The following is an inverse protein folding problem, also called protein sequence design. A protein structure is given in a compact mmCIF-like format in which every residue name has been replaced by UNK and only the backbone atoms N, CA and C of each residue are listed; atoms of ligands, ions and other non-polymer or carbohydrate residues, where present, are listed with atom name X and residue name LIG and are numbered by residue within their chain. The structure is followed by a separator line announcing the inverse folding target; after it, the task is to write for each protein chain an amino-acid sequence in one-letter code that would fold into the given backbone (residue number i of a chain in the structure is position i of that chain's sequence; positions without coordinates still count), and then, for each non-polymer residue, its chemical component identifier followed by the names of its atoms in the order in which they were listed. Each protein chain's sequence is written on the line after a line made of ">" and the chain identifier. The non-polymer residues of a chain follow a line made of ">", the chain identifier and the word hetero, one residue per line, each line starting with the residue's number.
data_IF_489998018114
#
_entry.id   IF_489998018114
#
_cell.length_a   1.000
_cell.length_b   1.000
_cell.length_c   1.000
_cell.angle_alpha   90.00
_cell.angle_beta   90.00
_cell.angle_gamma   90.00
#
_symmetry.space_group_name_H-M   'P 1'
#
loop_
_entity.id
_entity.type
_entity.pdbx_description
1 polymer ?
#
# COMPACT_ATOMS: atom_id res chain seq x y z
N UNK A 1 21.65 -13.04 -27.78
CA UNK A 1 23.02 -13.10 -28.26
C UNK A 1 22.88 -14.41 -27.68
N UNK A 2 24.08 -15.71 -27.81
CA UNK A 2 24.79 -16.85 -27.46
C UNK A 2 24.63 -16.63 -25.89
N UNK A 3 25.74 -15.36 -25.39
CA UNK A 3 25.66 -15.32 -24.28
C UNK A 3 24.40 -15.30 -23.35
N UNK A 4 23.53 -14.60 -23.86
CA UNK A 4 21.91 -14.55 -22.96
C UNK A 4 21.02 -15.65 -22.66
N UNK A 5 21.91 -16.95 -23.60
CA UNK A 5 21.29 -18.18 -23.80
C UNK A 5 21.65 -19.10 -22.50
N UNK A 6 23.06 -18.65 -21.74
CA UNK A 6 23.70 -19.26 -21.31
C UNK A 6 23.31 -19.04 -20.14
N UNK A 7 23.11 -17.74 -19.66
CA UNK A 7 22.51 -16.97 -18.28
C UNK A 7 21.20 -17.70 -18.16
N UNK A 8 20.30 -17.84 -19.05
CA UNK A 8 18.90 -18.60 -18.74
C UNK A 8 18.72 -19.50 -18.83
N UNK A 9 19.32 -20.21 -18.98
CA UNK A 9 19.60 -21.75 -18.40
C UNK A 9 19.88 -21.64 -17.24
N UNK A 10 21.23 -21.12 -16.92
CA UNK A 10 21.72 -21.24 -15.54
C UNK A 10 20.27 -20.79 -14.63
N UNK A 11 19.68 -19.90 -14.73
CA UNK A 11 18.30 -19.28 -13.82
C UNK A 11 17.01 -20.25 -13.91
N UNK A 12 17.05 -21.10 -15.01
CA UNK A 12 15.65 -21.52 -15.33
C UNK A 12 15.74 -22.41 -13.72
N UNK A 13 16.41 -23.14 -13.33
CA UNK A 13 16.68 -24.03 -12.19
C UNK A 13 16.75 -23.56 -10.96
N UNK A 14 17.07 -22.21 -10.81
CA UNK A 14 17.01 -21.32 -9.37
C UNK A 14 15.99 -20.56 -9.31
N UNK A 15 15.87 -20.16 -7.73
CA UNK A 15 14.85 -19.38 -7.52
C UNK A 15 15.24 -17.63 -7.84
N UNK A 16 16.21 -17.57 -8.70
CA UNK A 16 16.97 -16.21 -9.03
C UNK A 16 15.89 -15.24 -9.91
N UNK A 17 15.53 -14.24 -9.55
CA UNK A 17 15.19 -13.11 -10.30
C UNK A 17 16.10 -12.64 -11.02
N UNK A 18 15.73 -12.11 -12.36
CA UNK A 18 16.63 -11.53 -13.37
C UNK A 18 16.39 -10.22 -13.89
N UNK A 19 16.96 -9.17 -14.23
CA UNK A 19 16.65 -7.91 -14.98
C UNK A 19 16.69 -8.17 -16.10
N UNK A 20 15.82 -8.01 -17.31
CA UNK A 20 16.11 -7.92 -18.69
C UNK A 20 15.91 -6.35 -19.28
N UNK A 21 16.77 -5.86 -20.17
CA UNK A 21 16.76 -4.47 -20.87
C UNK A 21 16.38 -4.05 -21.93
N UNK A 22 15.48 -3.80 -21.92
CA UNK A 22 14.54 -3.53 -23.79
C UNK A 22 15.87 -2.98 -24.28
N UNK A 23 16.86 -3.30 -24.98
CA UNK A 23 18.08 -2.63 -25.98
C UNK A 23 18.19 -4.45 -26.49
N UNK A 24 18.86 -3.70 -27.97
CA UNK A 24 19.36 -5.16 -28.89
C UNK A 24 20.84 -4.93 -29.22
N UNK A 25 21.42 -5.37 -30.26
CA UNK A 25 22.93 -4.99 -30.56
C UNK A 25 22.93 -3.58 -31.52
N UNK A 26 22.18 -2.73 -31.42
CA UNK A 26 22.34 -1.25 -32.04
C UNK A 26 21.80 -0.32 -31.13
N UNK A 27 21.52 -0.76 -30.30
CA UNK A 27 21.38 -0.05 -28.70
C UNK A 27 20.38 0.05 -27.87
N UNK A 28 19.83 1.65 -27.08
CA UNK A 28 18.72 1.81 -26.66
C UNK A 28 17.92 2.01 -28.03
N UNK A 29 16.57 0.70 -28.17
CA UNK A 29 15.78 1.70 -28.85
C UNK A 29 15.15 2.90 -28.58
N UNK A 30 14.76 3.75 -29.70
CA UNK A 30 14.29 5.35 -29.48
C UNK A 30 12.24 4.97 -29.49
N UNK A 31 11.70 4.41 -29.73
CA UNK A 31 10.41 3.85 -30.03
C UNK A 31 10.05 2.48 -29.39
N UNK A 32 8.30 2.77 -28.91
CA UNK A 32 7.98 2.07 -28.19
C UNK A 32 7.25 0.70 -28.51
N UNK A 33 7.59 0.92 -30.23
CA UNK A 33 7.42 -0.21 -31.34
C UNK A 33 8.72 -1.30 -31.24
N UNK A 34 9.65 -0.13 -30.86
CA UNK A 34 10.77 -1.26 -31.47
C UNK A 34 11.20 -1.92 -29.56
N UNK A 35 10.81 -1.13 -28.62
CA UNK A 35 11.13 -2.09 -27.16
C UNK A 35 9.92 -2.95 -26.96
N UNK A 36 8.93 -2.97 -27.54
CA UNK A 36 8.00 -3.94 -27.62
C UNK A 36 8.16 -5.33 -28.17
N UNK A 37 8.87 -5.23 -29.29
CA UNK A 37 9.71 -6.00 -29.93
C UNK A 37 10.11 -6.75 -29.22
N UNK A 38 11.48 -6.36 -28.50
CA UNK A 38 12.27 -7.19 -27.73
C UNK A 38 12.05 -7.37 -26.50
N UNK A 39 11.12 -6.79 -25.70
CA UNK A 39 10.23 -7.26 -24.91
C UNK A 39 9.84 -8.77 -24.79
N UNK A 40 8.71 -8.73 -26.09
CA UNK A 40 8.03 -9.93 -26.62
C UNK A 40 9.28 -11.10 -26.90
N UNK A 41 10.11 -10.63 -27.41
CA UNK A 41 11.60 -12.02 -27.56
C UNK A 41 12.00 -12.04 -26.44
N UNK A 42 11.96 -11.31 -25.61
CA UNK A 42 12.20 -12.12 -23.71
C UNK A 42 11.61 -12.99 -23.44
N UNK A 43 10.40 -12.58 -23.57
CA UNK A 43 9.07 -13.51 -23.11
C UNK A 43 8.81 -14.91 -23.91
N UNK A 44 8.84 -15.19 -24.81
CA UNK A 44 9.28 -16.02 -25.81
C UNK A 44 10.37 -16.74 -25.22
N UNK A 45 11.35 -16.19 -25.26
CA UNK A 45 12.59 -17.28 -24.48
C UNK A 45 12.71 -17.63 -23.42
N UNK A 46 12.27 -17.07 -22.57
CA UNK A 46 11.36 -17.16 -20.86
C UNK A 46 10.52 -18.35 -20.79
N UNK A 47 9.74 -18.04 -21.85
CA UNK A 47 8.77 -19.18 -21.78
C UNK A 47 9.66 -20.53 -22.08
N UNK A 48 10.58 -20.67 -23.57
CA UNK A 48 11.00 -21.76 -23.70
C UNK A 48 11.90 -22.40 -22.33
N UNK A 49 12.28 -21.38 -21.68
CA UNK A 49 12.79 -21.95 -20.48
C UNK A 49 12.29 -22.40 -19.08
N UNK A 50 11.25 -21.50 -19.48
CA UNK A 50 9.88 -22.43 -18.01
C UNK A 50 10.11 -21.17 -17.16
N UNK A 51 11.03 -20.29 -17.71
CA UNK A 51 10.86 -19.18 -16.57
C UNK A 51 9.81 -18.31 -16.42
N UNK A 52 9.01 -18.33 -14.92
CA UNK A 52 7.77 -17.18 -15.04
C UNK A 52 8.09 -16.17 -15.12
N UNK A 53 6.66 -14.96 -15.53
CA UNK A 53 7.28 -13.69 -15.48
C UNK A 53 7.46 -13.27 -14.46
N UNK A 54 6.70 -13.19 -13.15
CA UNK A 54 6.52 -12.84 -11.84
C UNK A 54 8.24 -12.71 -11.78
N UNK A 55 9.26 -13.36 -12.05
CA UNK A 55 10.54 -13.91 -11.60
C UNK A 55 11.49 -12.15 -12.92
N UNK A 56 10.65 -11.72 -13.64
CA UNK A 56 11.66 -10.83 -14.14
C UNK A 56 11.31 -9.71 -14.25
N UNK A 57 12.39 -8.79 -14.06
CA UNK A 57 12.04 -7.30 -13.85
C UNK A 57 12.55 -6.33 -15.13
N UNK A 58 11.80 -6.47 -15.90
CA UNK A 58 11.94 -5.84 -17.60
C UNK A 58 12.59 -4.00 -16.70
N UNK A 59 13.82 -3.50 -17.70
CA UNK A 59 13.71 -2.31 -17.69
C UNK A 59 13.27 -1.57 -19.09
N UNK A 60 12.69 -0.98 -19.23
CA UNK A 60 12.56 -0.16 -20.83
C UNK A 60 13.36 0.62 -20.83
N UNK A 61 14.26 0.95 -20.20
CA UNK A 61 15.50 2.14 -19.88
C UNK A 61 15.02 3.00 -20.41
N UNK A 62 15.14 4.24 -19.65
CA UNK A 62 15.09 5.58 -20.06
C UNK A 62 16.32 6.54 -20.18
N UNK A 63 16.26 7.12 -21.04
CA UNK A 63 17.40 8.13 -21.81
C UNK A 63 16.87 9.34 -21.36
N UNK A 64 18.05 10.21 -21.30
CA UNK A 64 17.86 11.42 -20.68
C UNK A 64 16.88 12.68 -21.09
N UNK A 65 16.61 13.24 -20.95
CA UNK A 65 15.75 14.63 -21.47
C UNK A 65 16.67 15.70 -22.18
N UNK A 66 17.70 15.67 -21.71
CA UNK A 66 18.89 16.50 -22.56
C UNK A 66 18.31 16.13 -24.06
N UNK A 67 18.67 15.08 -23.77
CA UNK A 67 19.25 14.45 -26.20
C UNK A 67 17.47 14.24 -26.46
N UNK A 68 16.76 13.55 -25.60
CA UNK A 68 15.21 13.18 -26.18
C UNK A 68 14.38 13.63 -25.16
N UNK A 69 13.43 14.59 -25.53
CA UNK A 69 12.18 15.15 -25.10
C UNK A 69 10.85 14.21 -24.54
N UNK A 70 11.16 13.21 -25.76
CA UNK A 70 9.54 11.79 -24.94
C UNK A 70 10.55 10.73 -24.56
N UNK A 71 11.62 11.05 -23.66
CA UNK A 71 12.30 9.71 -23.17
C UNK A 71 11.29 9.29 -22.07
N UNK A 72 10.45 10.11 -20.96
CA UNK A 72 9.46 9.76 -20.23
C UNK A 72 8.24 9.03 -20.79
N UNK A 73 7.67 9.85 -21.82
CA UNK A 73 6.38 9.04 -22.94
C UNK A 73 6.66 7.74 -23.57
N UNK A 74 8.10 7.63 -23.86
CA UNK A 74 8.40 6.63 -24.46
C UNK A 74 8.61 5.54 -23.23
N UNK A 75 9.46 5.26 -22.34
CA UNK A 75 9.13 5.02 -21.02
C UNK A 75 7.79 4.13 -20.38
N UNK A 76 6.42 5.45 -20.45
CA UNK A 76 6.03 5.01 -19.13
C UNK A 76 4.92 4.72 -20.38
N UNK A 77 5.17 4.60 -21.80
CA UNK A 77 4.35 3.69 -22.25
C UNK A 77 4.28 2.15 -22.91
N UNK A 78 5.89 2.24 -22.55
CA UNK A 78 6.55 0.82 -22.43
C UNK A 78 5.83 0.20 -21.31
N UNK A 79 5.90 0.31 -20.06
CA UNK A 79 5.78 0.25 -18.98
C UNK A 79 4.14 -0.32 -18.80
N UNK A 80 3.38 0.70 -19.22
CA UNK A 80 1.68 0.66 -19.22
C UNK A 80 1.32 -0.46 -19.91
N UNK A 81 1.93 -0.85 -21.59
CA UNK A 81 1.70 -2.01 -22.46
C UNK A 81 2.52 -3.18 -21.61
N UNK A 82 3.44 -2.90 -20.89
CA UNK A 82 3.94 -4.53 -20.39
C UNK A 82 3.11 -4.84 -19.28
N UNK A 83 2.57 -4.07 -18.23
CA UNK A 83 1.72 -4.54 -17.18
C UNK A 83 0.40 -4.57 -18.16
N UNK A 84 -0.09 -4.20 -18.95
CA UNK A 84 -1.58 -4.45 -19.75
C UNK A 84 -1.29 -5.92 -20.12
N UNK A 85 -0.40 -6.40 -20.42
CA UNK A 85 0.08 -7.90 -21.06
C UNK A 85 -0.21 -9.19 -19.99
N UNK A 86 1.46 -8.22 -19.48
CA UNK A 86 1.72 -9.21 -17.94
C UNK A 86 1.79 -8.65 -16.88
N UNK A 87 0.61 -8.39 -16.11
CA UNK A 87 0.64 -7.89 -14.79
C UNK A 87 1.64 -8.37 -13.79
N UNK A 88 1.95 -10.03 -13.75
CA UNK A 88 2.84 -9.99 -12.65
C UNK A 88 4.04 -9.98 -13.01
N UNK A 89 4.65 -9.29 -14.07
CA UNK A 89 6.28 -8.80 -14.19
C UNK A 89 6.51 -7.36 -14.15
N UNK A 90 7.55 -7.61 -12.97
CA UNK A 90 8.17 -6.46 -12.16
C UNK A 90 8.80 -5.41 -13.52
N UNK A 91 8.93 -4.11 -13.10
CA UNK A 91 9.20 -3.13 -13.85
C UNK A 91 9.88 -2.35 -12.92
N UNK A 92 11.56 -2.54 -13.70
CA UNK A 92 12.57 -1.75 -13.16
C UNK A 92 13.53 -0.38 -13.43
N UNK A 93 14.22 0.31 -13.51
CA UNK A 93 14.91 1.28 -14.40
C UNK A 93 16.03 2.21 -13.62
N UNK A 94 17.12 2.09 -13.69
CA UNK A 94 17.98 3.24 -13.34
C UNK A 94 17.44 4.87 -13.48
N UNK A 95 17.42 5.15 -12.50
CA UNK A 95 15.74 6.80 -12.03
C UNK A 95 16.65 7.73 -12.61
N UNK A 96 18.28 7.55 -12.23
CA UNK A 96 19.40 8.88 -12.38
C UNK A 96 19.63 9.81 -13.69
N UNK A 97 19.13 8.39 -14.85
CA UNK A 97 19.54 8.53 -16.39
C UNK A 97 18.61 9.80 -16.78
N UNK A 98 17.02 10.15 -16.29
CA UNK A 98 16.42 10.93 -16.99
C UNK A 98 16.99 12.43 -16.75
N UNK A 99 17.57 12.49 -16.12
CA UNK A 99 18.29 14.08 -15.31
C UNK A 99 19.74 14.45 -16.36
N UNK A 100 20.03 12.99 -16.51
CA UNK A 100 21.46 13.27 -16.66
C UNK A 100 21.60 14.78 -17.34
N UNK A 101 23.22 15.50 -17.18
CA UNK A 101 23.23 16.80 -17.84
C UNK A 101 22.43 17.87 -17.62
N UNK A 102 21.69 17.48 -16.73
CA UNK A 102 20.62 18.90 -16.64
C UNK A 102 20.95 19.01 -14.87
N UNK A 103 20.46 20.76 -15.14
CA UNK A 103 20.72 21.14 -13.51
C UNK A 103 19.74 20.72 -12.64
N UNK A 104 20.04 20.73 -11.41
CA UNK A 104 19.29 20.55 -9.93
C UNK A 104 18.63 19.04 -10.55
N UNK A 105 19.26 17.84 -10.73
CA UNK A 105 18.69 16.64 -11.04
C UNK A 105 17.68 16.21 -10.04
N UNK A 106 17.91 16.46 -8.61
CA UNK A 106 16.86 15.38 -7.89
C UNK A 106 15.69 15.98 -8.05
N UNK A 107 14.99 17.44 -8.44
CA UNK A 107 13.88 17.48 -8.91
C UNK A 107 13.19 16.85 -10.04
N UNK A 108 14.30 16.46 -11.06
CA UNK A 108 13.49 16.01 -12.25
C UNK A 108 13.60 14.51 -11.94
N UNK A 109 14.37 13.77 -11.03
CA UNK A 109 14.59 12.42 -10.40
C UNK A 109 13.28 12.09 -9.67
N UNK A 110 12.88 13.02 -8.97
CA UNK A 110 11.69 12.81 -7.72
C UNK A 110 10.13 13.10 -9.16
N UNK A 111 10.41 13.95 -9.62
CA UNK A 111 8.98 13.94 -10.36
C UNK A 111 8.90 13.06 -11.71
N UNK A 112 10.24 12.12 -11.84
CA UNK A 112 10.27 10.95 -12.89
C UNK A 112 9.74 9.62 -12.60
N UNK A 113 10.27 9.52 -10.95
CA UNK A 113 9.80 8.70 -10.05
C UNK A 113 8.00 8.48 -9.68
N UNK A 114 7.40 9.76 -9.18
CA UNK A 114 6.30 9.40 -9.17
C UNK A 114 5.26 9.21 -10.58
N UNK A 115 5.85 9.72 -11.63
CA UNK A 115 5.44 9.48 -13.25
C UNK A 115 5.68 8.19 -13.85
N UNK A 116 7.15 7.26 -13.03
CA UNK A 116 7.35 6.17 -13.97
C UNK A 116 6.66 5.40 -12.94
N UNK A 117 6.10 5.06 -11.30
CA UNK A 117 5.00 4.55 -10.40
C UNK A 117 4.42 4.46 -11.28
N UNK A 118 3.21 5.47 -11.47
CA UNK A 118 2.07 5.75 -11.51
C UNK A 118 1.68 5.16 -13.80
N UNK A 119 2.59 4.68 -14.09
CA UNK A 119 2.76 4.41 -15.25
C UNK A 119 3.07 2.54 -15.18
N UNK A 120 3.04 2.34 -13.79
CA UNK A 120 3.17 0.66 -13.76
C UNK A 120 5.01 0.31 -13.26
N UNK A 121 5.90 1.30 -13.48
CA UNK A 121 7.02 1.04 -12.13
C UNK A 121 6.88 0.20 -11.08
N UNK A 122 7.63 -0.90 -10.91
CA UNK A 122 6.95 -1.42 -9.20
C UNK A 122 8.57 -1.31 -8.46
N UNK A 123 9.47 -1.41 -8.83
CA UNK A 123 10.81 -1.60 -8.79
C UNK A 123 11.81 -0.36 -8.95
N UNK A 124 13.01 0.29 -8.49
CA UNK A 124 13.78 1.14 -9.03
C UNK A 124 15.42 1.08 -8.48
N UNK A 125 16.37 1.28 -9.40
CA UNK A 125 17.77 1.82 -8.73
C UNK A 125 17.63 2.90 -8.30
N UNK A 126 17.77 3.46 -6.92
CA UNK A 126 17.71 4.41 -6.60
C UNK A 126 18.69 4.19 -4.88
N UNK A 127 18.89 5.86 -4.42
CA UNK A 127 19.91 5.80 -3.16
C UNK A 127 18.54 5.57 -1.73
N UNK A 128 19.04 4.68 -0.95
CA UNK A 128 18.24 4.69 -0.48
C UNK A 128 17.88 5.69 0.78
N UNK A 129 18.94 6.34 0.90
CA UNK A 129 19.54 7.87 2.06
C UNK A 129 19.10 8.54 1.76
N UNK A 130 18.43 8.94 0.42
CA UNK A 130 17.84 10.13 -0.49
C UNK A 130 16.56 9.82 0.45
N UNK A 131 16.12 10.69 1.76
CA UNK A 131 15.27 11.25 2.23
C UNK A 131 14.06 11.79 1.58
N UNK A 132 14.11 12.42 0.96
CA UNK A 132 13.24 13.50 -0.39
C UNK A 132 12.35 12.36 -0.96
N UNK A 133 13.88 11.19 -1.97
CA UNK A 133 12.88 10.22 -2.83
C UNK A 133 12.24 9.15 -2.45
N UNK A 134 12.77 9.03 -1.00
CA UNK A 134 12.18 8.17 -0.08
C UNK A 134 10.41 8.63 0.46
N UNK A 135 10.55 9.56 0.30
CA UNK A 135 9.39 10.24 0.80
C UNK A 135 8.15 10.52 -0.52
N UNK A 136 8.69 10.96 -1.70
CA UNK A 136 7.80 10.48 -3.24
C UNK A 136 7.60 9.20 -2.95
N UNK A 137 8.10 7.94 -2.88
CA UNK A 137 7.48 6.63 -2.91
C UNK A 137 6.52 6.62 -1.83
N UNK A 138 6.70 6.35 -0.82
CA UNK A 138 5.79 6.29 0.18
C UNK A 138 4.72 7.51 -0.55
N UNK A 139 4.72 8.57 -0.69
CA UNK A 139 3.38 9.52 -0.94
C UNK A 139 2.88 8.79 -2.18
N UNK A 140 3.56 8.77 -2.99
CA UNK A 140 3.35 8.19 -4.10
C UNK A 140 2.30 6.38 -3.86
N UNK A 141 2.39 5.98 -3.16
CA UNK A 141 2.07 4.61 -3.07
C UNK A 141 0.57 5.32 -2.14
N UNK A 142 0.64 6.26 -1.62
CA UNK A 142 -0.53 6.22 -0.71
C UNK A 142 -1.95 7.03 -1.94
N UNK A 143 -1.27 7.85 -3.00
CA UNK A 143 -2.20 8.37 -4.09
C UNK A 143 -2.22 7.23 -5.08
N UNK A 144 -1.67 6.63 -5.78
CA UNK A 144 -1.80 5.24 -6.11
C UNK A 144 -2.55 3.77 -5.12
N UNK A 145 -3.10 4.54 -4.37
CA UNK A 145 -4.03 3.45 -3.43
C UNK A 145 -3.29 2.10 -3.01
N UNK A 146 -2.32 1.90 -3.11
CA UNK A 146 -0.68 0.51 -2.75
C UNK A 146 -0.50 0.55 -1.35
N UNK A 147 -1.05 1.88 -0.77
CA UNK A 147 -0.50 2.27 0.77
C UNK A 147 -2.24 2.21 1.38
N UNK A 148 -2.99 1.14 1.83
CA UNK A 148 -4.22 1.00 2.51
C UNK A 148 -4.25 1.77 3.73
N UNK A 149 -5.22 3.20 3.69
CA UNK A 149 -5.39 4.45 4.89
C UNK A 149 -4.17 4.78 4.99
N UNK A 150 -3.33 5.15 4.17
CA UNK A 150 -2.53 5.92 4.24
C UNK A 150 -1.19 5.89 5.48
N UNK A 151 -1.23 4.26 5.76
CA UNK A 151 -0.68 3.83 7.48
C UNK A 151 0.88 3.30 7.29
N UNK A 152 1.50 2.97 5.69
CA UNK A 152 2.95 3.01 5.70
C UNK A 152 3.11 4.59 5.91
N UNK A 153 2.70 5.61 5.10
CA UNK A 153 3.32 6.90 4.85
C UNK A 153 3.15 7.51 6.34
N UNK A 154 2.19 7.25 6.88
CA UNK A 154 2.40 7.83 8.33
C UNK A 154 2.96 6.98 9.67
N UNK A 155 3.12 5.42 9.29
CA UNK A 155 4.18 4.99 10.08
C UNK A 155 5.68 5.72 9.48
N UNK A 156 5.73 5.96 8.93
CA UNK A 156 7.20 6.28 7.94
C UNK A 156 7.49 8.18 8.42
N UNK A 157 6.44 9.04 8.47
CA UNK A 157 6.32 10.23 8.74
C UNK A 157 5.72 10.74 9.41
N UNK A 158 5.00 10.23 10.44
CA UNK A 158 3.62 10.47 11.40
C UNK A 158 4.87 11.00 12.77
N UNK A 159 4.56 11.83 13.58
CA UNK A 159 5.46 11.72 14.75
C UNK A 159 5.50 10.49 15.46
N UNK A 160 6.68 10.05 15.77
CA UNK A 160 6.86 9.32 16.68
C UNK A 160 6.64 10.29 17.63
N UNK A 161 5.84 10.52 18.22
CA UNK A 161 5.42 10.97 19.60
C UNK A 161 4.94 9.94 20.40
N UNK A 162 6.21 10.09 20.89
CA UNK A 162 6.55 9.57 22.40
C UNK A 162 5.74 8.19 22.75
N UNK A 163 5.85 7.70 23.49
CA UNK A 163 6.03 6.44 24.04
C UNK A 163 4.66 6.83 25.47
N UNK A 164 4.40 7.91 24.91
CA UNK A 164 3.09 8.46 25.90
C UNK A 164 1.46 8.34 25.17
N UNK A 165 1.61 7.34 24.19
CA UNK A 165 0.06 7.00 23.86
C UNK A 165 -0.21 6.94 25.53
N UNK A 166 -1.42 7.62 25.21
CA UNK A 166 -2.06 7.20 26.63
C UNK A 166 -2.86 6.01 26.73
N UNK A 167 -2.24 5.29 27.27
CA UNK A 167 -2.30 3.79 27.67
C UNK A 167 -4.10 3.84 28.07
N UNK A 168 -4.52 2.68 27.19
CA UNK A 168 -5.79 2.66 27.84
C UNK A 168 -5.94 2.04 29.33
N UNK A 169 -6.74 3.16 30.14
CA UNK A 169 -6.98 2.78 31.42
C UNK A 169 -8.51 2.04 31.55
N UNK A 170 -8.80 1.00 31.36
CA UNK A 170 -10.06 0.45 31.29
C UNK A 170 -10.66 0.97 32.38
N UNK A 171 -12.00 0.72 32.72
CA UNK A 171 -12.85 1.21 34.18
C UNK A 171 -12.59 -0.01 35.42
N UNK A 172 -12.53 -1.16 34.45
CA UNK A 172 -12.59 -2.60 35.20
C UNK A 172 -11.22 -3.49 34.24
N UNK A 173 -10.72 -4.12 35.14
CA UNK A 173 -9.92 -5.01 34.27
C UNK A 173 -10.23 -5.75 33.44
N UNK A 174 -10.13 -5.81 31.95
CA UNK A 174 -10.35 -6.34 31.06
C UNK A 174 -9.79 -8.09 31.07
N UNK A 175 -11.05 -8.69 30.72
CA UNK A 175 -9.58 -10.21 30.38
C UNK A 175 -9.26 -10.25 29.23
N UNK A 176 -8.37 -11.32 29.39
CA UNK A 176 -7.48 -11.48 27.85
C UNK A 176 -8.31 -11.45 25.82
N UNK A 177 -9.49 -11.98 26.42
CA UNK A 177 -10.71 -11.58 25.42
C UNK A 177 -11.08 -10.19 24.48
N UNK A 178 -11.06 -9.63 25.97
CA UNK A 178 -12.17 -8.46 25.56
C UNK A 178 -10.40 -7.55 25.67
N UNK A 179 -9.21 -7.50 26.06
CA UNK A 179 -8.26 -6.70 25.79
C UNK A 179 -7.74 -6.96 24.33
N UNK A 180 -8.07 -7.72 23.87
CA UNK A 180 -8.07 -8.67 22.68
C UNK A 180 -8.98 -7.93 21.19
N UNK A 181 -10.02 -7.71 21.60
CA UNK A 181 -10.83 -6.74 21.03
C UNK A 181 -10.51 -5.17 21.20
N UNK A 182 -10.17 -5.15 22.12
CA UNK A 182 -9.68 -3.71 22.33
C UNK A 182 -8.90 -3.29 21.57
N UNK A 183 -7.89 -4.17 21.65
CA UNK A 183 -6.73 -3.65 21.03
C UNK A 183 -6.92 -3.29 19.24
N UNK A 184 -7.52 -4.73 18.92
CA UNK A 184 -8.11 -4.63 17.32
C UNK A 184 -8.89 -3.51 16.75
N UNK A 185 -9.29 -3.36 17.59
CA UNK A 185 -10.37 -2.15 17.72
C UNK A 185 -9.88 -0.87 17.11
N UNK A 186 -8.91 -0.31 18.48
CA UNK A 186 -7.86 1.32 18.72
C UNK A 186 -6.71 0.65 17.12
N UNK A 187 -6.48 -0.70 16.87
CA UNK A 187 -5.07 -0.67 15.86
C UNK A 187 -6.11 -0.72 14.23
N UNK A 188 -7.50 -0.70 14.30
CA UNK A 188 -8.18 -0.74 13.05
C UNK A 188 -8.12 -1.91 12.01
N UNK A 189 -7.83 -3.14 13.34
CA UNK A 189 -8.19 -4.15 12.14
C UNK A 189 -9.25 -5.15 11.76
N UNK A 190 -9.86 -4.66 11.08
CA UNK A 190 -11.34 -4.72 10.60
C UNK A 190 -11.76 -6.37 10.04
N UNK A 191 -10.56 -6.54 9.64
CA UNK A 191 -10.53 -8.36 9.13
C UNK A 191 -10.50 -9.38 10.42
N UNK A 192 -9.72 -9.03 11.43
CA UNK A 192 -9.28 -9.83 12.42
C UNK A 192 -10.78 -9.38 13.79
N UNK A 193 -10.85 -8.23 13.88
CA UNK A 193 -12.45 -8.02 14.97
C UNK A 193 -13.13 -8.98 14.76
N UNK A 194 -13.59 -9.70 14.07
CA UNK A 194 -14.90 -10.30 13.65
C UNK A 194 -14.97 -11.58 14.29
N UNK A 195 -13.88 -11.85 14.10
CA UNK A 195 -13.41 -13.37 14.85
C UNK A 195 -12.91 -13.05 16.25
N UNK A 196 -12.23 -12.21 16.59
CA UNK A 196 -12.28 -11.84 18.35
C UNK A 196 -13.48 -11.98 18.84
N UNK A 197 -14.46 -10.91 18.54
CA UNK A 197 -15.55 -10.80 19.31
C UNK A 197 -16.17 -11.72 19.40
N UNK A 198 -16.19 -12.89 17.88
CA UNK A 198 -16.75 -14.07 18.49
C UNK A 198 -16.28 -15.29 19.31
N UNK A 199 -14.86 -15.19 19.23
CA UNK A 199 -13.88 -15.99 20.48
C UNK A 199 -14.12 -15.20 21.66
N UNK A 200 -14.27 -13.96 22.19
CA UNK A 200 -15.24 -13.32 23.62
C UNK A 200 -16.38 -14.06 23.97
N UNK A 201 -17.71 -14.10 22.65
CA UNK A 201 -18.65 -14.23 23.15
C UNK A 201 -18.47 -15.97 23.45
N UNK A 202 -17.90 -16.95 22.75
CA UNK A 202 -17.73 -17.95 23.15
C UNK A 202 -17.27 -18.78 24.34
N UNK A 203 -16.42 -17.52 25.02
CA UNK A 203 -15.80 -17.56 25.94
C UNK A 203 -16.62 -16.99 27.50
N UNK A 204 -17.93 -16.90 26.62
CA UNK A 204 -19.12 -16.26 28.02
C UNK A 204 -18.60 -14.83 28.49
N UNK A 205 -17.99 -14.12 27.76
CA UNK A 205 -17.97 -12.58 27.68
C UNK A 205 -19.41 -11.97 27.53
N UNK A 206 -20.43 -10.61 28.63
CA UNK A 206 -21.06 -10.19 27.93
C UNK A 206 -20.96 -9.56 26.94
N UNK A 207 -22.09 -9.17 25.75
CA UNK A 207 -21.91 -8.86 24.64
C UNK A 207 -22.40 -7.53 24.97
N UNK A 208 -22.72 -6.80 25.58
CA UNK A 208 -22.75 -5.62 26.76
C UNK A 208 -21.61 -4.89 26.92
N UNK A 209 -20.97 -5.75 27.59
CA UNK A 209 -19.59 -5.29 27.97
C UNK A 209 -18.61 -5.39 26.96
N UNK A 210 -18.54 -6.12 25.96
CA UNK A 210 -17.60 -6.51 24.62
C UNK A 210 -17.90 -4.91 23.97
N UNK A 211 -19.07 -4.01 24.15
CA UNK A 211 -19.60 -3.20 23.16
C UNK A 211 -19.09 -2.49 23.69
N UNK A 212 -19.37 -2.26 24.82
CA UNK A 212 -19.20 -1.09 26.15
C UNK A 212 -17.81 -0.30 26.29
N UNK A 213 -17.38 -1.80 27.36
CA UNK A 213 -15.43 -1.50 27.86
C UNK A 213 -14.85 -1.83 26.50
N UNK A 214 -14.76 -3.01 25.61
CA UNK A 214 -13.70 -3.14 24.96
C UNK A 214 -14.13 -2.35 23.12
N UNK A 215 -14.75 -1.95 23.32
CA UNK A 215 -15.13 -1.50 21.39
C UNK A 215 -15.45 0.04 21.86
N UNK A 216 -16.48 0.95 22.40
CA UNK A 216 -16.45 1.96 22.80
C UNK A 216 -15.25 2.30 23.74
N UNK A 217 -14.73 1.70 24.69
CA UNK A 217 -13.11 2.28 25.70
C UNK A 217 -12.36 2.05 24.66
N UNK A 218 -12.03 1.37 23.32
CA UNK A 218 -10.99 1.86 22.19
C UNK A 218 -11.04 2.91 21.45
N UNK A 219 -12.50 3.07 20.99
CA UNK A 219 -12.72 4.57 20.27
C UNK A 219 -12.49 5.61 21.02
N UNK A 220 -12.71 5.87 22.61
CA UNK A 220 -12.72 6.73 23.14
C UNK A 220 -10.81 7.43 23.34
N UNK A 221 -10.47 6.25 23.27
CA UNK A 221 -8.93 6.49 23.42
C UNK A 221 -8.44 6.96 21.90
N UNK A 222 -9.13 6.50 20.84
CA UNK A 222 -8.70 6.81 19.34
C UNK A 222 -9.06 8.06 19.24
N UNK A 223 -9.87 8.47 20.01
CA UNK A 223 -10.37 9.93 19.98
C UNK A 223 -9.80 10.82 21.04
N UNK A 224 -9.44 10.64 22.06
CA UNK A 224 -8.31 11.26 22.78
C UNK A 224 -6.90 11.60 22.21
N UNK A 225 -6.47 10.33 21.42
CA UNK A 225 -5.37 10.43 20.85
C UNK A 225 -5.53 11.42 19.43
N UNK A 226 -6.29 11.31 18.62
CA UNK A 226 -6.53 12.27 17.84
C UNK A 226 -6.70 13.36 18.10
N UNK A 227 -6.82 13.78 18.73
CA UNK A 227 -6.90 15.49 19.13
C UNK A 227 -5.86 15.62 20.20
N UNK A 228 -4.99 14.82 20.23
CA UNK A 228 -3.35 14.78 20.51
C UNK A 228 -2.66 15.00 19.44
N UNK A 229 -3.23 14.39 18.64
CA UNK A 229 -2.55 14.68 16.85
C UNK A 229 -2.07 13.62 17.00
N UNK A 230 -1.22 12.35 17.77
CA UNK A 230 -0.61 11.33 18.22
C UNK A 230 -1.18 10.38 16.85
N UNK A 231 -2.27 10.13 16.42
CA UNK A 231 -2.98 9.14 15.10
C UNK A 231 -3.84 10.39 14.34
N UNK A 232 -4.15 10.01 12.49
CA UNK A 232 -4.35 11.32 12.26
C UNK A 232 -5.85 10.39 11.46
N UNK A 233 -6.26 10.92 10.86
CA UNK A 233 -7.92 10.83 10.17
C UNK A 233 -7.68 9.22 9.41
N UNK A 234 -6.90 8.99 8.53
CA UNK A 234 -7.06 7.43 8.25
C UNK A 234 -6.97 6.57 9.51
N UNK A 235 -6.25 6.38 10.19
CA UNK A 235 -6.23 5.80 11.42
C UNK A 235 -7.68 5.46 12.08
N UNK A 236 -8.04 7.01 12.39
CA UNK A 236 -9.62 7.08 12.85
C UNK A 236 -10.67 6.15 12.36
N UNK A 237 -10.49 6.41 11.34
CA UNK A 237 -11.80 6.18 10.30
C UNK A 237 -11.09 3.94 10.39
N UNK A 238 -9.88 3.92 9.90
CA UNK A 238 -9.73 2.04 10.13
C UNK A 238 -10.48 2.04 11.32
N UNK A 239 -10.23 2.55 12.33
CA UNK A 239 -10.67 1.90 13.79
C UNK A 239 -12.30 2.09 14.02
N UNK A 240 -12.69 2.51 13.04
CA UNK A 240 -14.26 3.29 13.21
C UNK A 240 -14.70 1.90 12.50
N UNK A 241 -14.16 1.61 11.40
CA UNK A 241 -14.56 0.44 10.45
C UNK A 241 -14.34 -0.86 11.28
N UNK A 242 -13.36 -1.12 11.63
CA UNK A 242 -12.97 -2.35 12.52
C UNK A 242 -14.08 -2.26 13.87
N UNK A 243 -13.99 -1.11 14.58
CA UNK A 243 -15.57 -1.35 15.45
C UNK A 243 -17.28 -1.59 14.58
N UNK A 244 -17.61 -0.85 13.30
CA UNK A 244 -19.05 -1.69 12.84
C UNK A 244 -18.63 -2.68 12.57
N UNK A 245 -17.71 -3.53 11.90
CA UNK A 245 -17.22 -4.95 11.80
C UNK A 245 -17.37 -5.79 12.93
N UNK A 246 -17.15 -5.58 14.36
CA UNK A 246 -17.33 -5.95 15.41
C UNK A 246 -18.64 -6.38 15.86
N UNK A 247 -18.95 -4.62 15.85
CA UNK A 247 -21.09 -4.80 16.05
C UNK A 247 -21.76 -5.32 15.61
N UNK A 248 -21.36 -5.89 13.98
CA UNK A 248 -22.24 -6.19 13.27
C UNK A 248 -22.01 -7.88 13.90
N UNK A 249 -21.26 -8.60 14.45
CA UNK A 249 -21.14 -9.84 15.07
C UNK A 249 -21.96 -9.63 16.15
N UNK A 250 -21.92 -8.50 17.24
CA UNK A 250 -22.65 -8.47 18.54
C UNK A 250 -24.41 -8.75 18.20
N UNK A 251 -24.57 -7.95 17.19
CA UNK A 251 -26.19 -7.63 16.89
C UNK A 251 -27.46 -8.48 16.90
N UNK A 252 -26.62 -9.65 16.51
CA UNK A 252 -27.91 -10.99 17.37
C UNK A 252 -27.72 -11.11 18.67
N UNK A 253 -26.78 -10.89 19.14
CA UNK A 253 -26.57 -10.88 21.07
C UNK A 253 -27.03 -10.24 21.63
N UNK A 254 -27.29 -8.45 20.87
CA UNK A 254 -27.78 -7.44 21.66
C UNK A 254 -28.78 -7.63 21.62
N UNK A 255 -29.59 -7.63 20.63
CA UNK A 255 -31.37 -7.80 20.33
C UNK A 255 -31.99 -9.02 21.03
N UNK A 256 -31.39 -9.45 21.82
CA UNK A 256 -32.28 -10.43 23.12
C UNK A 256 -32.44 -10.32 23.70
N UNK A 257 -31.45 -9.14 24.65
CA UNK A 257 -31.33 -8.58 26.05
C UNK A 257 -32.26 -7.73 26.43
N UNK A 258 -33.23 -7.10 27.63
CA UNK A 258 -34.33 -6.57 28.21
C UNK A 258 -33.38 -4.86 28.04
N UNK A 259 -32.56 -4.93 27.24
CA UNK A 259 -31.71 -3.82 27.31
C UNK A 259 -32.99 -2.58 26.44
N UNK A 260 -33.55 -1.85 27.74
CA UNK A 260 -34.61 -0.69 27.56
C UNK A 260 -33.95 0.09 26.71
N UNK A 261 -34.93 0.83 25.79
CA UNK A 261 -34.23 1.87 24.87
C UNK A 261 -33.91 3.07 25.68
N UNK A 262 -32.51 3.50 25.03
CA UNK A 262 -32.05 5.11 25.86
C UNK A 262 -32.64 6.40 24.90
N UNK A 263 -33.95 6.04 24.24
CA UNK A 263 -34.75 6.84 23.46
C UNK A 263 -34.17 6.58 21.59
N UNK A 264 -34.75 7.58 21.39
CA UNK A 264 -34.39 7.35 19.33
C UNK A 264 -33.60 8.88 19.23
N UNK A 265 -32.21 8.39 18.78
CA UNK A 265 -31.53 9.68 17.75
C UNK A 265 -31.65 9.49 16.45
N UNK A 266 -32.39 10.53 15.76
CA UNK A 266 -32.22 10.71 15.05
C UNK A 266 -30.84 11.72 13.99
N UNK A 267 -30.66 11.39 13.20
CA UNK A 267 -29.02 11.62 12.61
C UNK A 267 -29.52 11.79 10.76
N UNK A 268 -29.30 13.18 10.69
CA UNK A 268 -29.45 13.47 9.13
C UNK A 268 -28.12 14.50 8.57
N UNK A 269 -28.03 14.15 7.28
CA UNK A 269 -27.52 15.42 6.78
C UNK A 269 -28.57 16.66 6.31
N UNK A 270 -27.75 17.68 5.73
CA UNK A 270 -28.33 18.60 5.17
C UNK A 270 -28.25 18.12 3.42
N UNK A 271 -29.60 18.95 2.80
CA UNK A 271 -28.80 18.92 1.39
C UNK A 271 -27.94 19.63 0.65
N UNK A 272 -26.74 18.75 -0.09
CA UNK A 272 -25.45 19.49 -0.67
C UNK A 272 -24.40 19.53 0.62
N UNK A 273 -24.57 18.74 1.52
CA UNK A 273 -23.52 18.77 2.94
C UNK A 273 -23.14 17.12 2.81
N UNK A 274 -22.44 16.56 2.02
CA UNK A 274 -22.09 15.21 1.74
C UNK A 274 -20.58 15.28 2.43
N UNK A 275 -20.68 14.75 3.54
CA UNK A 275 -19.68 14.46 4.06
C UNK A 275 -19.70 12.90 4.75
N UNK A 276 -18.31 12.18 4.19
CA UNK A 276 -18.30 10.43 5.03
C UNK A 276 -17.99 10.52 6.29
N UNK A 277 -17.99 11.54 6.84
CA UNK A 277 -17.41 12.12 8.42
C UNK A 277 -18.64 12.71 8.78
N UNK A 278 -19.58 11.91 9.11
CA UNK A 278 -20.45 12.70 9.86
C UNK A 278 -21.18 11.93 11.27
#
# INVERSE_FOLDING_TARGET
>A
SAASDVYKRQIADTDWECVALLCDNDGIPDSVERRMKIFFGIMEKAKQYGIAPSRLHIDPLVVTLGTDQTALTVFADCCRRIKYEYPEIHITSGLSNISFGLPVRKNINQAFMVLAMNAGMDSAIVDPTNKNMIGMIYATNALLERDEYCLGYIGKFGNKATEEAAQPVPASPLDEKMQKVFKLTQDGKNKEIGQAVQEALDAGCDPTAILNDAMIGAMAVVGENFKKEIIFVPQMLAAARAMKAGVEVLKPYLATGEAGSAGTIILGTVAGDLHDIG
#
